data_IF_621601720052
#
_entry.id   IF_621601720052
#
_cell.length_a   1.000
_cell.length_b   1.000
_cell.length_c   1.000
_cell.angle_alpha   90.00
_cell.angle_beta   90.00
_cell.angle_gamma   90.00
#
_symmetry.space_group_name_H-M   'P 1'
#
loop_
_entity.id
_entity.type
_entity.pdbx_description
1 polymer ?
#
# COMPACT_ATOMS: atom_id res chain seq x y z
N UNK A 1 4.26 12.56 -27.21
CA UNK A 1 3.82 11.51 -26.20
C UNK A 1 5.14 10.75 -25.45
N UNK A 2 6.26 10.84 -25.60
CA UNK A 2 7.58 10.90 -25.13
C UNK A 2 7.97 11.12 -24.17
N UNK A 3 7.60 13.10 -24.45
CA UNK A 3 7.75 13.73 -23.72
C UNK A 3 6.88 13.66 -22.61
N UNK A 4 5.98 13.96 -22.43
CA UNK A 4 4.61 13.56 -21.50
C UNK A 4 5.09 12.46 -20.53
N UNK A 5 5.40 11.64 -20.94
CA UNK A 5 5.93 10.22 -19.97
C UNK A 5 7.18 10.70 -19.53
N UNK A 6 7.96 11.17 -19.71
CA UNK A 6 9.40 11.83 -19.23
C UNK A 6 8.72 12.77 -18.45
N UNK A 7 8.06 13.85 -18.51
CA UNK A 7 7.35 14.59 -17.55
C UNK A 7 6.82 13.99 -16.30
N UNK A 8 6.43 13.16 -16.26
CA UNK A 8 5.48 12.12 -15.47
C UNK A 8 6.50 11.48 -14.19
N UNK A 9 7.36 11.07 -15.37
CA UNK A 9 8.67 10.22 -14.25
C UNK A 9 9.46 11.31 -13.87
N UNK A 10 9.68 12.31 -14.14
CA UNK A 10 10.46 12.98 -13.38
C UNK A 10 9.71 13.76 -12.00
N UNK A 11 8.68 13.94 -12.29
CA UNK A 11 7.80 14.44 -11.03
C UNK A 11 7.83 13.09 -10.00
N UNK A 12 7.32 12.39 -10.78
CA UNK A 12 7.89 10.67 -10.04
C UNK A 12 8.87 10.74 -9.10
N UNK A 13 10.57 10.78 -9.38
CA UNK A 13 11.58 10.88 -9.05
C UNK A 13 11.76 11.92 -8.24
N UNK A 14 11.40 13.10 -8.34
CA UNK A 14 11.22 14.34 -7.25
C UNK A 14 10.77 14.02 -5.96
N UNK A 15 9.15 13.55 -6.59
CA UNK A 15 8.51 13.19 -5.07
C UNK A 15 9.26 11.91 -4.18
N UNK A 16 9.52 10.96 -5.03
CA UNK A 16 10.96 9.97 -3.85
C UNK A 16 12.13 10.92 -3.03
N UNK A 17 12.75 11.67 -4.02
CA UNK A 17 13.72 12.47 -3.58
C UNK A 17 12.98 13.54 -2.36
N UNK A 18 11.97 13.89 -2.37
CA UNK A 18 10.75 14.96 -1.45
C UNK A 18 11.17 14.15 -0.08
N UNK A 19 10.79 12.55 -0.48
CA UNK A 19 10.75 11.93 1.21
C UNK A 19 12.29 11.77 1.50
N UNK A 20 13.20 11.87 0.53
CA UNK A 20 14.84 11.39 0.84
C UNK A 20 15.59 12.51 1.76
N UNK A 21 14.95 14.14 1.02
CA UNK A 21 15.68 15.21 1.04
C UNK A 21 15.36 15.07 2.41
N UNK A 22 13.73 15.04 2.63
CA UNK A 22 13.27 15.53 4.19
C UNK A 22 13.44 14.73 5.35
N UNK A 23 13.61 12.92 4.99
CA UNK A 23 14.20 12.07 6.13
C UNK A 23 15.88 12.90 5.99
N UNK A 24 16.61 13.26 5.29
CA UNK A 24 17.89 13.75 5.61
C UNK A 24 17.98 14.87 6.55
N UNK A 25 17.07 15.80 6.28
CA UNK A 25 17.14 17.17 7.23
C UNK A 25 16.68 17.19 8.31
N UNK A 26 16.41 15.92 8.82
CA UNK A 26 15.80 15.90 10.54
C UNK A 26 16.88 14.49 10.99
N UNK A 27 17.80 13.98 9.97
CA UNK A 27 19.20 13.55 10.56
C UNK A 27 19.05 12.39 10.19
N UNK A 28 18.43 11.58 9.97
CA UNK A 28 18.21 10.41 9.12
C UNK A 28 19.02 9.98 8.00
N UNK A 29 19.50 8.57 7.56
CA UNK A 29 19.69 7.93 6.43
C UNK A 29 19.46 8.36 5.10
N UNK A 30 19.57 8.00 4.18
CA UNK A 30 18.51 7.42 2.96
C UNK A 30 19.74 6.68 2.54
N UNK A 31 19.43 5.09 2.69
CA UNK A 31 20.14 4.27 2.40
C UNK A 31 20.68 3.83 0.59
N UNK A 32 19.02 4.15 0.27
CA UNK A 32 18.99 3.86 -1.53
C UNK A 32 17.75 4.56 -2.31
N UNK A 33 18.33 5.09 -3.37
CA UNK A 33 17.29 5.59 -3.97
C UNK A 33 17.47 4.80 -5.05
N UNK A 34 16.17 4.34 -6.28
CA UNK A 34 15.98 3.21 -7.11
C UNK A 34 14.57 2.94 -7.73
N UNK A 35 15.24 2.08 -8.89
CA UNK A 35 13.43 1.74 -9.31
C UNK A 35 13.34 0.38 -9.71
N UNK A 36 12.51 -0.24 -10.13
CA UNK A 36 12.38 -1.57 -10.12
C UNK A 36 11.09 -1.49 -11.36
N UNK A 37 10.91 -2.69 -12.14
CA UNK A 37 9.72 -2.79 -13.08
C UNK A 37 8.44 -3.88 -12.32
N UNK A 38 7.58 -3.01 -12.31
CA UNK A 38 6.46 -3.52 -11.57
C UNK A 38 5.04 -3.35 -12.65
N UNK A 39 4.93 -4.37 -13.57
CA UNK A 39 3.93 -5.13 -14.20
C UNK A 39 4.79 -4.31 -16.37
N UNK A 40 5.71 -3.88 -16.04
CA UNK A 40 6.21 -2.98 -16.91
C UNK A 40 6.87 -2.12 -17.13
N UNK A 41 6.06 -1.25 -16.26
CA UNK A 41 6.86 0.04 -16.03
C UNK A 41 7.09 0.61 -14.42
N UNK A 42 8.20 1.39 -14.80
CA UNK A 42 9.33 1.74 -13.45
C UNK A 42 8.51 2.03 -12.73
N UNK A 43 8.73 1.57 -11.55
CA UNK A 43 8.27 2.11 -10.41
C UNK A 43 9.92 2.51 -9.50
N UNK A 44 9.80 4.05 -9.43
CA UNK A 44 10.89 4.42 -7.97
C UNK A 44 10.52 4.46 -6.94
N UNK A 45 11.66 4.72 -6.20
CA UNK A 45 11.02 4.37 -4.31
C UNK A 45 12.59 4.91 -3.93
N UNK A 46 12.73 5.77 -2.33
CA UNK A 46 13.29 5.98 -1.77
C UNK A 46 13.83 5.49 -0.58
N UNK A 47 14.71 4.58 -0.10
CA UNK A 47 14.23 4.30 1.23
C UNK A 47 14.79 5.02 2.17
N UNK A 48 13.62 5.29 2.59
CA UNK A 48 13.20 5.84 3.91
C UNK A 48 12.92 5.27 5.71
N UNK A 49 13.63 4.22 6.03
CA UNK A 49 13.19 3.41 6.65
C UNK A 49 13.27 4.02 7.78
N UNK A 50 14.87 4.58 8.45
CA UNK A 50 15.62 5.14 9.23
C UNK A 50 14.42 6.43 10.07
N UNK A 51 13.48 6.70 9.01
CA UNK A 51 12.52 7.83 9.78
C UNK A 51 11.48 6.93 10.63
N UNK A 52 11.55 5.90 10.80
CA UNK A 52 11.01 5.15 12.12
C UNK A 52 11.30 5.10 13.19
N UNK A 53 12.89 5.55 12.82
CA UNK A 53 13.73 5.50 14.46
C UNK A 53 13.49 7.50 14.85
N UNK A 54 12.63 7.96 14.42
CA UNK A 54 12.10 9.24 14.78
C UNK A 54 11.66 8.93 16.52
N UNK A 55 12.25 9.89 17.48
CA UNK A 55 11.01 10.13 18.57
C UNK A 55 9.97 11.03 18.26
N UNK A 56 10.05 11.92 17.78
CA UNK A 56 9.32 12.72 17.21
C UNK A 56 8.27 12.61 15.81
N UNK A 57 7.30 12.36 16.17
CA UNK A 57 5.79 11.83 15.70
C UNK A 57 5.49 12.52 14.29
N UNK A 58 6.08 14.12 14.57
CA UNK A 58 6.27 15.07 13.73
C UNK A 58 7.03 14.96 12.41
N UNK A 59 8.20 14.60 12.51
CA UNK A 59 9.39 14.47 11.79
C UNK A 59 8.99 13.25 11.14
N UNK A 60 8.19 11.88 11.95
CA UNK A 60 7.56 10.78 10.80
C UNK A 60 6.73 11.25 9.35
N UNK A 61 5.92 11.94 10.71
CA UNK A 61 5.06 12.35 9.51
C UNK A 61 4.85 13.65 8.66
N UNK A 62 6.18 14.69 8.78
CA UNK A 62 6.62 15.24 7.98
C UNK A 62 7.40 14.42 6.58
N UNK A 63 8.20 13.51 6.88
CA UNK A 63 8.82 12.46 5.46
C UNK A 63 7.93 12.18 5.29
N UNK A 64 7.05 11.34 6.16
CA UNK A 64 5.52 10.63 5.34
C UNK A 64 5.05 11.83 3.99
N UNK A 65 4.90 13.01 4.91
CA UNK A 65 3.90 13.83 3.77
C UNK A 65 4.59 14.30 2.93
N UNK A 66 5.94 14.54 2.59
CA UNK A 66 6.65 15.22 1.91
C UNK A 66 6.64 15.10 0.31
N UNK A 67 6.46 13.59 -0.17
CA UNK A 67 6.16 13.27 -1.19
C UNK A 67 4.96 14.18 -1.71
N UNK A 68 3.81 13.54 -1.44
CA UNK A 68 2.73 14.33 -1.58
C UNK A 68 2.34 15.73 -1.59
N UNK A 69 3.10 16.71 -1.02
CA UNK A 69 3.06 18.08 -0.15
C UNK A 69 4.05 18.25 -1.92
N UNK A 70 4.83 17.98 -2.10
CA UNK A 70 5.64 18.55 -3.44
C UNK A 70 4.87 18.28 -4.90
N UNK A 71 3.77 17.37 -4.57
CA UNK A 71 3.12 16.85 -5.60
C UNK A 71 1.85 17.54 -6.05
N UNK A 72 1.64 18.18 -5.04
CA UNK A 72 0.62 19.32 -4.54
C UNK A 72 1.30 20.83 -4.73
N UNK A 73 2.16 20.93 -4.35
CA UNK A 73 2.87 22.36 -4.88
C UNK A 73 3.51 22.41 -6.37
N UNK A 74 3.59 21.11 -6.93
CA UNK A 74 4.06 20.98 -8.70
C UNK A 74 2.44 21.00 -9.34
N UNK A 75 1.25 20.52 -8.60
CA UNK A 75 -0.10 20.70 -9.13
C UNK A 75 -0.50 21.77 -9.40
N UNK A 76 -0.25 23.07 -7.63
CA UNK A 76 -0.64 24.18 -8.00
C UNK A 76 -0.05 25.11 -9.11
N UNK A 77 1.23 24.79 -8.97
CA UNK A 77 2.00 25.39 -10.21
C UNK A 77 1.74 25.59 -11.65
N UNK A 78 1.70 24.46 -11.87
CA UNK A 78 1.23 23.76 -13.21
C UNK A 78 0.00 24.36 -13.60
N UNK A 79 -0.97 24.07 -12.84
CA UNK A 79 -2.64 24.64 -12.62
C UNK A 79 -2.39 26.24 -13.26
N UNK A 80 -1.35 27.26 -12.43
CA UNK A 80 -1.32 28.20 -12.94
C UNK A 80 -0.56 28.82 -14.26
N UNK A 81 0.67 27.97 -14.71
CA UNK A 81 0.80 27.79 -15.70
C UNK A 81 0.35 27.67 -16.82
N UNK A 82 -0.85 26.51 -16.96
CA UNK A 82 -1.58 26.04 -17.79
C UNK A 82 -2.86 27.25 -18.12
N UNK A 83 -3.40 28.00 -16.83
CA UNK A 83 -3.90 28.87 -17.01
C UNK A 83 -3.51 30.14 -17.90
N UNK A 84 -2.12 30.41 -17.68
CA UNK A 84 -1.91 31.78 -18.38
C UNK A 84 -1.21 31.93 -19.42
N UNK A 85 -0.78 30.23 -20.16
CA UNK A 85 0.22 30.57 -21.06
C UNK A 85 -0.54 29.84 -22.36
N UNK A 86 -0.34 30.18 -23.33
CA UNK A 86 -1.01 29.93 -24.46
C UNK A 86 -1.21 28.35 -25.09
N UNK A 87 -2.33 27.83 -26.03
CA UNK A 87 -2.83 26.44 -25.75
C UNK A 87 -2.21 26.30 -26.91
N UNK A 88 -1.20 27.34 -27.72
CA UNK A 88 -0.07 26.79 -29.06
C UNK A 88 0.97 26.80 -28.38
N UNK A 89 1.70 26.92 -27.32
CA UNK A 89 2.93 26.44 -26.74
C UNK A 89 3.11 25.76 -25.78
N UNK A 90 4.22 24.56 -26.36
CA UNK A 90 4.63 23.12 -25.82
C UNK A 90 4.26 23.24 -24.04
N UNK A 91 5.04 24.44 -23.52
CA UNK A 91 4.87 24.69 -21.99
C UNK A 91 3.38 24.31 -21.39
N UNK A 92 2.50 25.20 -22.28
CA UNK A 92 1.10 24.88 -22.13
C UNK A 92 0.85 23.45 -21.80
N UNK A 93 1.01 22.58 -23.14
CA UNK A 93 0.66 21.38 -22.93
C UNK A 93 1.22 20.65 -21.86
N UNK A 94 2.79 20.76 -21.66
CA UNK A 94 3.39 19.85 -20.12
C UNK A 94 2.72 20.68 -18.79
N UNK A 95 2.28 21.73 -18.69
CA UNK A 95 1.84 22.14 -17.85
C UNK A 95 0.25 21.41 -17.40
N UNK A 96 -0.63 21.29 -18.28
CA UNK A 96 -1.75 20.29 -18.53
C UNK A 96 -1.48 19.11 -18.01
N UNK A 97 0.03 18.12 -18.54
CA UNK A 97 0.08 16.78 -18.23
C UNK A 97 0.51 16.86 -16.92
N UNK A 98 1.01 17.59 -16.34
CA UNK A 98 1.76 18.21 -14.90
C UNK A 98 0.59 17.66 -14.44
N UNK A 99 -0.51 18.72 -14.24
CA UNK A 99 -1.84 19.18 -14.00
C UNK A 99 -2.72 18.05 -13.50
N UNK A 100 -2.95 17.39 -14.84
CA UNK A 100 -3.87 16.24 -15.41
C UNK A 100 -3.37 15.04 -14.52
N UNK A 101 -2.02 14.73 -14.71
CA UNK A 101 -1.56 13.45 -13.57
C UNK A 101 -1.14 13.58 -12.50
N UNK A 102 -0.78 14.76 -11.76
CA UNK A 102 0.15 15.19 -10.29
C UNK A 102 -1.27 15.39 -9.51
N UNK A 103 -2.96 15.86 -9.93
CA UNK A 103 -3.80 16.11 -9.25
C UNK A 103 -4.47 14.85 -8.98
N UNK A 104 -4.67 13.93 -10.36
CA UNK A 104 -5.12 12.17 -10.46
C UNK A 104 -4.31 11.72 -8.86
N UNK A 105 -3.20 11.60 -9.33
CA UNK A 105 -2.08 10.92 -8.56
C UNK A 105 -2.09 11.30 -6.80
N UNK A 106 -1.86 13.07 -6.75
CA UNK A 106 -2.56 13.70 -5.55
C UNK A 106 -3.66 12.47 -4.63
N UNK A 107 -5.13 12.53 -5.44
CA UNK A 107 -5.89 12.36 -4.69
C UNK A 107 -5.77 10.65 -4.90
N UNK A 108 -5.56 9.71 -5.69
CA UNK A 108 -5.33 8.25 -4.73
C UNK A 108 -3.97 8.37 -3.96
N UNK A 109 -2.85 8.59 -3.93
CA UNK A 109 -1.54 8.84 -2.87
C UNK A 109 -2.47 9.42 -1.08
N UNK A 110 -3.00 10.17 -1.43
CA UNK A 110 -3.52 10.91 0.05
C UNK A 110 -4.58 10.37 0.54
N UNK A 111 -5.39 9.36 -0.33
CA UNK A 111 -6.30 8.37 0.16
C UNK A 111 -5.62 7.44 1.00
N UNK A 112 -6.40 7.36 2.41
CA UNK A 112 -6.27 6.23 3.39
C UNK A 112 -6.40 4.98 3.07
N UNK A 113 -7.41 4.53 2.85
CA UNK A 113 -8.08 3.49 2.24
C UNK A 113 -6.92 2.55 1.41
N UNK A 114 -5.75 3.27 0.93
CA UNK A 114 -4.87 2.57 -0.39
C UNK A 114 -3.56 2.41 0.29
N UNK A 115 -3.03 1.40 0.17
CA UNK A 115 -1.59 1.48 0.70
C UNK A 115 -0.59 2.43 -0.01
N UNK A 116 -0.77 3.50 0.13
CA UNK A 116 0.25 4.63 -0.60
C UNK A 116 0.54 5.86 0.77
N UNK A 117 0.78 6.91 0.42
CA UNK A 117 1.09 7.99 1.30
C UNK A 117 0.34 8.50 2.69
N UNK A 118 -1.00 8.28 1.98
CA UNK A 118 -2.08 8.84 2.87
C UNK A 118 -2.39 7.96 3.87
N UNK A 119 -1.90 6.36 3.76
CA UNK A 119 -2.49 5.37 4.16
C UNK A 119 -1.14 5.59 5.67
N UNK A 120 0.60 5.52 4.83
CA UNK A 120 1.17 5.76 5.92
C UNK A 120 1.09 6.79 6.83
N UNK A 121 0.57 8.08 6.63
CA UNK A 121 0.63 9.15 7.01
C UNK A 121 -0.71 8.96 8.08
N UNK A 122 -1.65 8.57 8.02
CA UNK A 122 -2.92 7.66 8.87
C UNK A 122 -1.77 6.73 9.74
N UNK A 123 -1.49 5.94 9.70
CA UNK A 123 -0.66 4.70 10.31
C UNK A 123 0.14 5.24 11.18
N UNK A 124 1.15 6.46 11.17
CA UNK A 124 2.03 7.03 11.48
C UNK A 124 1.00 8.09 12.70
N UNK A 125 0.10 8.85 12.26
CA UNK A 125 -0.71 9.57 12.90
C UNK A 125 -1.24 9.35 14.09
N UNK A 126 -1.76 7.70 14.18
CA UNK A 126 -2.67 7.12 14.85
C UNK A 126 -1.38 6.12 15.97
N UNK A 127 -0.21 6.15 15.32
CA UNK A 127 0.73 5.35 16.04
C UNK A 127 0.64 3.83 15.86
N UNK A 128 -0.09 3.30 14.82
CA UNK A 128 -0.15 1.94 14.86
C UNK A 128 0.27 1.29 13.64
N UNK A 129 1.59 0.70 13.79
CA UNK A 129 2.17 0.27 12.74
C UNK A 129 1.13 -0.62 11.87
N UNK A 130 1.28 -1.27 10.30
CA UNK A 130 0.71 -2.19 9.28
C UNK A 130 -1.32 -1.88 10.10
N UNK A 131 -1.61 -0.98 10.31
CA UNK A 131 -2.74 -0.66 10.29
C UNK A 131 -4.13 -1.24 9.81
N UNK A 132 -3.73 -1.72 8.34
CA UNK A 132 -4.55 -2.29 7.56
C UNK A 132 -5.09 -3.84 7.97
N UNK A 133 -3.47 -4.61 8.10
CA UNK A 133 -3.20 -5.67 8.08
C UNK A 133 -3.47 -6.54 9.99
N UNK A 134 -3.95 -4.98 10.81
CA UNK A 134 -4.26 -5.11 11.64
C UNK A 134 -5.83 -5.33 11.87
N UNK A 135 -6.06 -4.28 11.33
CA UNK A 135 -7.57 -4.06 11.43
C UNK A 135 -8.43 -5.48 10.30
N UNK A 136 -7.98 -5.91 9.46
CA UNK A 136 -8.13 -6.62 8.85
C UNK A 136 -8.39 -7.98 9.79
N UNK A 137 -7.03 -8.65 10.35
CA UNK A 137 -7.39 -9.67 11.65
C UNK A 137 -8.37 -9.50 12.52
N UNK A 138 -8.31 -8.22 12.82
CA UNK A 138 -9.09 -7.88 14.26
C UNK A 138 -10.68 -8.67 13.14
N UNK A 139 -10.92 -7.93 12.66
CA UNK A 139 -12.20 -7.62 11.85
C UNK A 139 -12.51 -9.70 11.37
N UNK A 140 -11.80 -10.25 11.20
CA UNK A 140 -11.73 -11.42 10.47
C UNK A 140 -11.65 -12.46 11.73
N UNK A 141 -10.96 -12.25 13.01
CA UNK A 141 -11.36 -12.77 13.88
C UNK A 141 -12.37 -12.34 14.96
N UNK A 142 -13.80 -11.73 14.34
CA UNK A 142 -14.99 -11.38 14.63
C UNK A 142 -15.95 -11.32 13.81
N UNK A 143 -15.15 -12.34 13.28
CA UNK A 143 -16.49 -13.17 12.28
C UNK A 143 -16.02 -14.79 12.18
N UNK A 144 -14.83 -15.27 12.49
CA UNK A 144 -14.78 -16.55 13.00
C UNK A 144 -15.36 -16.69 14.42
N UNK A 145 -15.36 -15.91 15.24
CA UNK A 145 -16.32 -16.07 16.17
C UNK A 145 -17.65 -16.08 16.27
N UNK A 146 -17.63 -15.60 15.30
CA UNK A 146 -19.69 -15.94 14.85
C UNK A 146 -19.42 -17.65 14.28
N UNK A 147 -18.95 -18.01 13.61
CA UNK A 147 -18.50 -19.54 13.37
C UNK A 147 -18.50 -19.74 13.84
N UNK A 148 -17.97 -19.99 15.78
CA UNK A 148 -17.58 -20.96 16.60
C UNK A 148 -15.94 -21.23 16.44
N UNK A 149 -14.78 -20.43 15.89
CA UNK A 149 -13.61 -20.61 16.03
C UNK A 149 -13.17 -20.32 17.33
N UNK A 150 -12.05 -21.29 17.96
CA UNK A 150 -11.95 -20.99 19.44
C UNK A 150 -10.90 -19.42 19.04
N UNK A 151 -11.09 -18.76 19.99
CA UNK A 151 -10.27 -17.20 20.26
C UNK A 151 -8.62 -17.16 20.44
N UNK A 152 -8.46 -17.30 18.97
CA UNK A 152 -7.15 -16.87 18.90
C UNK A 152 -6.82 -15.56 20.11
N UNK A 153 -5.73 -15.47 20.82
CA UNK A 153 -5.24 -14.56 21.32
C UNK A 153 -4.99 -13.40 21.02
N UNK A 154 -6.00 -12.56 22.07
CA UNK A 154 -6.33 -11.04 21.19
C UNK A 154 -5.10 -10.61 21.22
N UNK A 155 -4.60 -9.96 19.82
CA UNK A 155 -3.61 -8.84 20.14
C UNK A 155 -4.00 -8.09 20.92
N UNK A 156 -2.80 -7.62 21.64
CA UNK A 156 -2.83 -6.43 23.13
C UNK A 156 -3.11 -5.27 22.60
N UNK A 157 -4.29 -5.07 22.60
CA UNK A 157 -5.15 -4.07 21.20
C UNK A 157 -6.12 -3.26 22.57
N UNK A 158 -6.16 -2.04 22.89
CA UNK A 158 -6.29 -1.02 23.91
C UNK A 158 -7.30 -0.54 22.79
N UNK A 159 -8.70 -0.32 23.87
CA UNK A 159 -9.91 -0.12 23.62
C UNK A 159 -10.10 0.70 22.50
N UNK A 160 -8.84 1.73 22.27
CA UNK A 160 -9.06 2.83 21.20
C UNK A 160 -8.97 2.14 19.89
N UNK A 161 -7.76 1.40 20.39
CA UNK A 161 -7.18 0.49 19.07
C UNK A 161 -8.37 -0.29 18.15
N UNK A 162 -9.24 -0.96 19.34
CA UNK A 162 -10.37 -1.74 18.80
C UNK A 162 -10.77 -1.12 18.03
N UNK A 163 -11.68 0.24 18.08
CA UNK A 163 -12.60 1.04 17.71
C UNK A 163 -11.91 1.52 16.16
N UNK A 164 -10.87 2.00 16.44
CA UNK A 164 -10.15 2.04 15.36
C UNK A 164 -9.62 1.19 14.56
N UNK A 165 -9.75 -0.13 14.78
CA UNK A 165 -9.32 -1.36 13.80
C UNK A 165 -10.65 -1.60 13.22
N UNK A 166 -12.37 -1.90 13.79
CA UNK A 166 -13.46 -1.61 13.29
C UNK A 166 -13.86 -0.57 12.31
N UNK A 167 -13.61 0.55 12.67
CA UNK A 167 -14.26 1.81 11.44
C UNK A 167 -13.25 1.95 10.60
N UNK A 168 -11.79 1.49 10.58
CA UNK A 168 -10.77 1.91 9.51
C UNK A 168 -10.99 0.55 8.43
N UNK A 169 -11.14 -0.86 9.42
CA UNK A 169 -11.43 -2.46 8.50
C UNK A 169 -12.66 -1.94 7.72
N UNK A 170 -13.78 -1.54 8.19
CA UNK A 170 -14.83 -1.29 7.00
C UNK A 170 -15.19 -0.82 6.40
N UNK A 171 -14.61 0.42 6.83
CA UNK A 171 -13.94 1.58 4.99
C UNK A 171 -13.23 1.16 4.22
N UNK A 172 -12.20 0.79 4.91
CA UNK A 172 -10.85 -0.06 4.10
C UNK A 172 -11.61 -1.21 3.30
N UNK A 173 -12.41 -1.75 3.92
CA UNK A 173 -12.90 -3.28 3.38
C UNK A 173 -13.88 -2.99 2.15
N UNK A 174 -15.13 -1.91 2.39
CA UNK A 174 -15.94 -1.83 1.53
C UNK A 174 -15.28 -0.58 0.45
N UNK A 175 -14.36 0.32 0.59
CA UNK A 175 -13.30 0.65 -0.42
C UNK A 175 -12.67 -0.57 -1.45
N UNK A 176 -12.18 -1.20 -0.87
CA UNK A 176 -11.60 -1.91 -1.42
C UNK A 176 -12.42 -3.25 -2.07
N UNK A 177 -13.27 -3.55 -1.75
CA UNK A 177 -14.76 -4.34 -2.46
C UNK A 177 -15.37 -3.53 -3.63
N UNK A 178 -15.31 -2.17 -3.42
CA UNK A 178 -15.82 -1.53 -4.45
C UNK A 178 -15.07 -1.24 -5.60
N UNK A 179 -13.83 -0.89 -5.33
CA UNK A 179 -12.67 -0.42 -6.50
C UNK A 179 -12.47 -1.65 -7.16
N UNK A 180 -12.31 -3.17 -6.56
CA UNK A 180 -12.20 -4.04 -7.24
C UNK A 180 -13.43 -4.12 -7.92
N UNK A 181 -14.53 -4.03 -7.61
CA UNK A 181 -15.98 -4.07 -8.23
C UNK A 181 -16.31 -3.47 -9.54
N UNK A 182 -15.71 -2.12 -9.43
CA UNK A 182 -15.86 -1.22 -10.46
C UNK A 182 -14.44 -1.38 -11.46
N UNK A 183 -13.09 -2.31 -10.82
CA UNK A 183 -12.45 -2.79 -11.79
C UNK A 183 -12.87 -3.63 -12.49
N UNK A 184 -13.39 -4.95 -12.11
CA UNK A 184 -14.23 -5.83 -12.68
C UNK A 184 -14.91 -5.38 -13.88
N UNK A 185 -16.33 -4.75 -13.34
CA UNK A 185 -17.20 -4.39 -14.14
C UNK A 185 -16.53 -3.48 -15.62
N UNK A 186 -15.82 -2.29 -15.03
CA UNK A 186 -14.79 -1.75 -16.67
C UNK A 186 -13.75 -2.90 -17.53
N UNK A 187 -13.35 -3.90 -16.86
CA UNK A 187 -12.70 -4.95 -17.46
C UNK A 187 -13.49 -5.51 -18.28
N UNK A 188 -14.52 -6.16 -17.45
CA UNK A 188 -15.28 -6.69 -18.31
C UNK A 188 -16.72 -6.69 -19.17
N UNK A 189 -16.63 -5.51 -18.64
CA UNK A 189 -17.06 -4.52 -20.04
C UNK A 189 -16.72 -4.03 -21.29
N UNK A 190 -15.65 -3.62 -21.19
CA UNK A 190 -15.04 -3.49 -22.11
C UNK A 190 -14.15 -4.89 -22.85
N UNK A 191 -14.07 -5.67 -22.00
CA UNK A 191 -13.71 -7.35 -22.91
C UNK A 191 -15.15 -8.18 -23.82
N UNK A 192 -16.30 -7.92 -23.45
CA UNK A 192 -17.49 -8.44 -23.61
C UNK A 192 -17.67 -7.18 -24.84
N UNK A 193 -17.98 -6.24 -24.27
CA UNK A 193 -18.45 -5.21 -25.51
C UNK A 193 -17.36 -5.53 -26.96
N UNK A 194 -16.12 -5.65 -26.82
CA UNK A 194 -15.09 -6.12 -27.95
C UNK A 194 -15.02 -7.04 -28.42
N UNK A 195 -15.26 -8.09 -27.67
CA UNK A 195 -14.95 -9.42 -27.58
C UNK A 195 -16.27 -10.66 -27.88
N UNK A 196 -17.29 -9.88 -27.26
CA UNK A 196 -18.49 -10.44 -27.24
C UNK A 196 -18.83 -11.87 -26.38
N UNK A 197 -18.82 -13.02 -26.91
CA UNK A 197 -19.14 -14.32 -26.13
C UNK A 197 -17.67 -14.61 -25.67
N UNK A 198 -16.42 -14.25 -26.29
CA UNK A 198 -14.82 -14.76 -26.16
C UNK A 198 -14.90 -13.71 -24.99
N UNK A 199 -14.96 -12.73 -24.99
CA UNK A 199 -14.89 -11.26 -24.05
C UNK A 199 -15.46 -11.87 -22.33
N UNK A 200 -16.67 -12.56 -22.31
CA UNK A 200 -16.60 -13.18 -21.37
C UNK A 200 -16.13 -14.42 -20.44
N UNK A 201 -15.91 -15.23 -21.63
CA UNK A 201 -15.20 -16.40 -21.30
C UNK A 201 -13.66 -15.60 -20.63
N UNK A 202 -13.16 -15.03 -21.21
CA UNK A 202 -12.21 -13.90 -20.67
C UNK A 202 -12.02 -13.96 -19.50
N UNK A 203 -12.97 -13.21 -19.57
CA UNK A 203 -13.12 -12.18 -18.10
C UNK A 203 -13.32 -13.04 -16.90
N UNK A 204 -14.31 -13.91 -16.98
CA UNK A 204 -14.85 -15.33 -16.04
C UNK A 204 -13.51 -15.86 -15.39
N UNK A 205 -12.38 -16.30 -16.71
CA UNK A 205 -11.44 -16.67 -16.69
C UNK A 205 -10.15 -15.90 -15.85
N UNK A 206 -10.36 -14.42 -16.28
CA UNK A 206 -9.88 -13.41 -15.47
C UNK A 206 -10.16 -14.02 -13.53
N UNK A 207 -11.16 -13.64 -13.39
CA UNK A 207 -12.04 -13.62 -12.08
C UNK A 207 -12.14 -14.63 -11.26
N UNK A 208 -12.31 -16.22 -12.07
CA UNK A 208 -11.51 -17.55 -11.49
C UNK A 208 -9.71 -17.08 -10.74
N UNK A 209 -8.69 -16.63 -12.01
CA UNK A 209 -7.41 -16.86 -11.60
C UNK A 209 -7.17 -15.43 -10.92
N UNK A 210 -7.74 -14.84 -10.17
CA UNK A 210 -7.88 -13.71 -9.44
C UNK A 210 -8.25 -14.54 -8.05
N UNK A 211 -9.50 -15.02 -8.18
CA UNK A 211 -9.73 -15.26 -6.64
C UNK A 211 -9.77 -16.89 -6.01
N UNK A 212 -8.79 -17.33 -7.22
CA UNK A 212 -8.10 -18.85 -6.37
C UNK A 212 -7.52 -18.53 -5.48
N UNK A 213 -6.42 -17.44 -5.07
CA UNK A 213 -5.11 -17.58 -4.17
C UNK A 213 -5.76 -17.01 -3.18
N UNK A 214 -6.98 -15.76 -2.63
CA UNK A 214 -7.98 -15.61 -1.49
C UNK A 214 -8.51 -16.72 -0.95
N UNK A 215 -9.35 -17.42 -2.39
CA UNK A 215 -10.05 -18.36 -1.84
C UNK A 215 -9.24 -19.88 -1.19
N UNK A 216 -8.60 -20.02 -1.60
CA UNK A 216 -7.63 -21.11 -1.24
C UNK A 216 -6.69 -20.82 0.45
N UNK A 217 -7.05 -19.41 0.15
CA UNK A 217 -5.88 -19.43 1.81
C UNK A 217 -7.00 -19.10 2.88
N UNK A 218 -8.79 -18.66 2.49
CA UNK A 218 -9.39 -18.79 3.35
C UNK A 218 -9.75 -20.29 3.79
N UNK A 219 -10.03 -21.16 2.38
CA UNK A 219 -10.37 -22.62 2.67
C UNK A 219 -9.48 -23.38 2.95
N UNK A 220 -7.91 -23.30 3.21
CA UNK A 220 -7.07 -24.17 3.53
C UNK A 220 -7.09 -23.52 5.11
N UNK A 221 -7.50 -22.50 5.43
CA UNK A 221 -7.93 -22.35 6.94
C UNK A 221 -8.91 -23.18 8.16
N UNK A 222 -9.65 -24.24 7.22
CA UNK A 222 -11.08 -25.00 7.51
C UNK A 222 -10.63 -25.43 8.25
N UNK A 223 -11.07 -26.06 9.95
CA UNK A 223 -10.28 -26.72 10.63
C UNK A 223 -9.95 -28.68 10.45
N UNK A 224 -9.31 -28.87 9.61
CA UNK A 224 -8.75 -29.91 9.15
C UNK A 224 -7.25 -30.30 9.30
N UNK A 225 -6.83 -30.19 10.54
CA UNK A 225 -5.58 -30.26 10.51
C UNK A 225 -5.35 -30.94 11.87
N UNK A 226 -6.23 -31.44 13.23
CA UNK A 226 -5.91 -31.94 13.72
C UNK A 226 -5.50 -33.70 13.87
N UNK A 227 -4.59 -33.69 12.91
CA UNK A 227 -3.74 -35.03 12.94
C UNK A 227 -2.78 -35.33 13.14
N UNK A 228 -2.50 -35.26 14.49
CA UNK A 228 -1.10 -36.26 15.23
C UNK A 228 0.09 -35.52 14.66
N UNK A 229 0.93 -34.79 15.33
CA UNK A 229 2.12 -34.91 15.18
C UNK A 229 2.61 -34.38 17.25
N UNK A 230 3.53 -35.38 17.07
CA UNK A 230 3.87 -35.95 18.87
C UNK A 230 4.73 -34.28 19.05
N UNK A 231 4.94 -34.02 19.94
CA UNK A 231 5.66 -33.34 21.16
C UNK A 231 7.16 -33.36 20.41
N UNK A 232 8.07 -32.31 20.24
CA UNK A 232 9.33 -32.36 20.00
C UNK A 232 9.19 -30.83 20.74
N UNK A 233 8.99 -30.44 21.73
CA UNK A 233 9.78 -29.91 23.01
C UNK A 233 10.77 -30.85 23.44
N UNK A 234 12.21 -30.59 23.24
CA UNK A 234 13.20 -30.73 23.81
C UNK A 234 14.19 -31.56 22.87
N UNK A 235 14.72 -30.78 22.04
CA UNK A 235 16.42 -30.73 21.76
C UNK A 235 16.53 -29.10 20.63
N UNK A 236 17.53 -28.46 22.18
CA UNK A 236 17.74 -27.36 21.20
C UNK A 236 18.24 -26.33 22.78
N UNK A 237 19.00 -27.31 23.80
CA UNK A 237 19.38 -27.26 25.02
C UNK A 237 21.03 -27.68 25.60
N UNK A 238 21.30 -28.84 24.37
CA UNK A 238 22.51 -29.80 25.32
C UNK A 238 23.71 -29.29 23.97
N UNK A 239 23.68 -28.22 23.57
CA UNK A 239 24.51 -27.67 22.15
C UNK A 239 25.82 -26.73 22.32
N UNK A 240 25.49 -26.14 23.80
CA UNK A 240 26.34 -24.84 24.16
C UNK A 240 26.85 -25.61 25.57
N UNK A 241 26.57 -26.54 26.38
CA UNK A 241 27.80 -26.86 27.72
C UNK A 241 28.90 -27.71 27.07
N UNK A 242 29.03 -27.70 26.00
CA UNK A 242 29.97 -29.16 25.35
C UNK A 242 30.92 -28.21 24.55
N UNK A 243 31.39 -27.22 24.30
CA UNK A 243 32.52 -26.03 24.00
C UNK A 243 33.37 -25.10 25.42
N UNK A 244 32.76 -25.21 25.99
CA UNK A 244 33.50 -24.35 27.46
C UNK A 244 33.87 -25.22 28.58
N UNK A 245 34.98 -26.72 28.03
CA UNK A 245 35.28 -27.49 29.01
C UNK A 245 36.32 -28.10 28.54
N UNK A 246 36.92 -27.63 27.00
CA UNK A 246 38.54 -28.00 27.16
C UNK A 246 38.81 -26.70 26.10
N UNK A 247 40.04 -26.76 26.45
CA UNK A 247 40.72 -25.46 25.81
C UNK A 247 40.93 -24.27 26.72
#
# INVERSE_FOLDING_TARGET
>A
MLVAWATVYVVIVAHECAHGLTCKHYGASVREIGFFFLYFQPAFYCNVSDAWLFPEKSKRLWVTFAGAYFELFVWAWATVVWRVTDPSVALNHLALVVMATSGVKSLFNLNPLIKLDGYYLLSDYLDIPNLRQRAFGYLGSRIARLWGSPPERPMGATARERRIYVVYGLLAGAYSYALLGLVAWWIGGALVQRYQGWGLVAFVGLLVAVLRNPLRRTLGRAPGALGSSPDKVGFTRRRVAMLAGLG
#
